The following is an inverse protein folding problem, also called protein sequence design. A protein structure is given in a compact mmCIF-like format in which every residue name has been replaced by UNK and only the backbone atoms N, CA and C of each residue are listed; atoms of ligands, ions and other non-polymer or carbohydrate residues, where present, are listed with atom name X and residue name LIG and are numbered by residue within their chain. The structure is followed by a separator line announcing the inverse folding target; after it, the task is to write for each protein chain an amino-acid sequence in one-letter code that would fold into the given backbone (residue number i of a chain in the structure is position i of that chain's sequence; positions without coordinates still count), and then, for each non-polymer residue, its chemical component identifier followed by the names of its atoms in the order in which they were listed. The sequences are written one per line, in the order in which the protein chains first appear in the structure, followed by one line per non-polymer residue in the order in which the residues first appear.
data_IF_089523023005
#
_entry.id   IF_089523023005
#
_cell.length_a   1.000
_cell.length_b   1.000
_cell.length_c   1.000
_cell.angle_alpha   90.00
_cell.angle_beta   90.00
_cell.angle_gamma   90.00
#
_symmetry.space_group_name_H-M   'P 1'
#
loop_
_entity.id
_entity.type
_entity.pdbx_description
1 polymer ?
#
# COMPACT_ATOMS: atom_id res chain seq x y z
N UNK A 1 5.37 12.41 20.36
CA UNK A 1 4.03 12.40 20.86
C UNK A 1 2.96 11.62 19.36
N UNK A 2 2.75 10.36 20.04
CA UNK A 2 1.38 9.96 18.58
C UNK A 2 0.51 10.60 18.54
N UNK A 3 0.08 11.01 17.18
CA UNK A 3 -1.68 11.48 17.24
C UNK A 3 -2.37 10.21 16.76
N UNK A 4 -3.54 10.03 17.74
CA UNK A 4 -4.46 9.34 18.10
C UNK A 4 -4.78 8.64 16.60
N UNK A 5 -5.07 7.23 17.18
CA UNK A 5 -5.79 6.21 16.65
C UNK A 5 -7.54 6.86 16.63
N UNK A 6 -7.57 7.42 15.46
CA UNK A 6 -9.62 7.85 16.04
C UNK A 6 -9.70 8.95 14.43
N UNK A 7 -10.24 7.59 13.78
CA UNK A 7 -10.89 8.63 12.29
C UNK A 7 -10.66 7.41 10.59
N UNK A 8 -11.37 6.36 11.89
CA UNK A 8 -11.75 5.53 10.26
C UNK A 8 -13.27 5.94 9.92
N UNK A 9 -13.59 7.27 9.43
CA UNK A 9 -14.77 7.51 8.85
C UNK A 9 -15.02 8.15 6.84
N UNK A 10 -15.35 7.62 6.64
CA UNK A 10 -16.02 7.98 5.17
C UNK A 10 -14.70 7.78 4.01
N UNK A 11 -15.50 6.20 3.37
CA UNK A 11 -14.87 6.06 2.18
C UNK A 11 -13.71 6.63 1.25
N UNK A 12 -12.88 6.99 2.14
CA UNK A 12 -11.39 7.33 1.39
C UNK A 12 -9.82 7.16 2.02
N UNK A 13 -9.71 6.45 3.02
CA UNK A 13 -8.88 6.58 3.85
C UNK A 13 -8.18 5.33 3.51
N UNK A 14 -6.90 4.98 3.13
CA UNK A 14 -6.08 3.60 3.20
C UNK A 14 -6.09 3.02 4.82
N UNK A 15 -5.87 1.55 4.58
CA UNK A 15 -6.01 0.73 5.41
C UNK A 15 -4.72 1.06 6.26
N UNK A 16 -4.32 1.20 7.47
CA UNK A 16 -3.09 1.60 8.65
C UNK A 16 -2.69 0.27 8.90
N UNK A 17 -1.61 0.51 9.21
CA UNK A 17 -0.94 -0.96 9.96
C UNK A 17 -1.99 -1.39 11.45
N UNK A 18 -2.19 -0.83 12.12
CA UNK A 18 -3.07 -0.81 13.27
C UNK A 18 -4.65 -1.58 12.89
N UNK A 19 -4.97 -0.85 11.53
CA UNK A 19 -5.87 -2.16 11.00
C UNK A 19 -5.83 -3.20 10.51
N UNK A 20 -4.62 -3.30 9.71
CA UNK A 20 -4.43 -4.60 9.30
C UNK A 20 -3.81 -5.49 10.18
N UNK A 21 -3.47 -4.92 11.22
CA UNK A 21 -2.71 -5.96 12.36
C UNK A 21 -4.23 -6.67 13.41
N UNK A 22 -5.30 -5.62 13.24
CA UNK A 22 -6.81 -5.87 13.91
C UNK A 22 -7.28 -6.91 12.41
N UNK A 23 -6.80 -7.14 11.32
CA UNK A 23 -7.85 -7.85 10.60
C UNK A 23 -7.56 -9.02 10.26
N UNK A 24 -6.13 -8.98 10.23
CA UNK A 24 -5.23 -10.12 10.27
C UNK A 24 -5.49 -11.05 11.13
N UNK A 25 -5.79 -10.36 12.98
CA UNK A 25 -6.02 -11.36 13.62
C UNK A 25 -7.23 -11.39 13.71
N UNK A 26 -8.46 -10.89 13.21
CA UNK A 26 -9.47 -11.34 13.06
C UNK A 26 -10.13 -12.69 12.10
N UNK A 27 -9.77 -12.27 10.79
CA UNK A 27 -9.67 -13.21 9.75
C UNK A 27 -8.57 -14.62 9.88
N UNK A 28 -7.81 -15.02 10.57
CA UNK A 28 -6.32 -15.80 10.60
C UNK A 28 -5.89 -15.60 9.66
N UNK A 29 -5.45 -14.12 9.09
CA UNK A 29 -4.21 -13.95 7.91
C UNK A 29 -2.84 -13.93 8.49
N UNK A 30 -2.24 -13.16 7.51
CA UNK A 30 -0.79 -13.06 8.39
C UNK A 30 -0.77 -11.33 8.21
N UNK A 31 0.06 -11.01 9.12
CA UNK A 31 0.20 -9.80 9.11
C UNK A 31 1.23 -9.17 7.40
N UNK A 32 0.33 -7.36 7.77
CA UNK A 32 0.34 -7.02 6.37
C UNK A 32 -0.49 -7.34 5.17
N UNK A 33 -1.07 -7.87 5.39
CA UNK A 33 -1.55 -8.86 4.01
C UNK A 33 -2.68 -7.63 3.17
N UNK A 34 -3.51 -6.59 4.06
CA UNK A 34 -4.42 -6.26 4.03
C UNK A 34 -3.45 -4.51 3.27
N UNK A 35 -2.18 -4.24 4.00
CA UNK A 35 -1.57 -3.38 3.74
C UNK A 35 -0.93 -3.65 1.77
N UNK A 36 -0.59 -4.95 1.80
CA UNK A 36 -0.07 -5.81 0.59
C UNK A 36 -0.91 -5.64 -0.36
N UNK A 37 -2.48 -5.85 -0.24
CA UNK A 37 -2.74 -5.35 -1.35
C UNK A 37 -3.56 -4.37 -1.77
N UNK A 38 -3.57 -3.34 -0.45
CA UNK A 38 -3.34 -1.75 -0.64
C UNK A 38 -2.42 -1.34 -1.68
N UNK A 39 -1.39 -1.75 -1.26
CA UNK A 39 -0.29 -1.34 -1.99
C UNK A 39 -0.31 -1.89 -3.42
N UNK A 40 -0.48 -3.35 -3.98
CA UNK A 40 -0.82 -3.63 -5.52
C UNK A 40 -1.79 -3.12 -5.91
N UNK A 41 -2.77 -2.45 -5.39
CA UNK A 41 -3.70 -1.52 -6.24
C UNK A 41 -3.17 -0.70 -6.28
N UNK A 42 -2.87 0.28 -5.32
CA UNK A 42 -2.04 1.45 -5.70
C UNK A 42 -0.69 1.60 -7.12
N UNK A 43 -0.30 0.08 -6.78
CA UNK A 43 1.32 0.61 -7.69
C UNK A 43 0.49 -0.04 -9.38
N UNK A 44 -1.10 -0.60 -9.00
CA UNK A 44 -1.65 -0.98 -10.13
C UNK A 44 -2.00 0.40 -11.26
N UNK A 45 -2.63 1.05 -10.62
CA UNK A 45 -3.16 2.41 -10.72
C UNK A 45 -2.53 3.59 -11.48
N UNK A 46 -1.11 3.48 -10.30
CA UNK A 46 0.58 3.89 -10.80
C UNK A 46 1.28 3.60 -11.63
N UNK A 47 1.15 2.51 -12.07
CA UNK A 47 1.96 2.38 -13.76
C UNK A 47 0.80 2.29 -14.36
N UNK A 48 -0.78 2.20 -14.61
CA UNK A 48 -1.59 2.88 -15.69
C UNK A 48 -1.52 4.24 -16.12
N UNK A 49 -0.91 5.43 -14.67
CA UNK A 49 -1.18 6.80 -15.01
C UNK A 49 0.44 6.78 -15.68
N UNK A 50 1.62 6.05 -15.24
CA UNK A 50 2.99 6.17 -15.68
C UNK A 50 3.19 5.41 -17.16
N UNK A 51 2.13 4.67 -17.62
CA UNK A 51 2.47 4.08 -18.44
C UNK A 51 3.41 4.49 -19.68
N UNK A 52 3.56 5.89 -19.94
CA UNK A 52 4.06 6.67 -21.36
C UNK A 52 5.19 7.53 -20.54
N UNK A 53 5.31 7.27 -18.76
CA UNK A 53 6.82 7.68 -18.39
C UNK A 53 7.89 6.54 -18.32
N UNK A 54 7.07 5.27 -17.64
CA UNK A 54 8.17 4.01 -17.37
C UNK A 54 8.81 3.72 -18.26
N UNK A 55 8.45 3.56 -19.15
CA UNK A 55 9.64 3.16 -20.46
C UNK A 55 11.00 4.02 -20.67
N UNK A 56 10.62 5.25 -20.67
CA UNK A 56 12.13 6.52 -20.73
C UNK A 56 12.94 6.25 -19.46
N UNK A 57 12.49 5.92 -18.42
CA UNK A 57 13.25 5.56 -17.28
C UNK A 57 14.37 4.11 -17.52
N UNK A 58 15.66 4.65 -17.70
CA UNK A 58 17.00 3.66 -17.81
C UNK A 58 16.67 2.97 -16.52
N UNK A 59 16.90 1.93 -16.29
CA UNK A 59 17.40 1.16 -14.60
C UNK A 59 18.75 0.95 -14.85
N UNK A 60 19.28 1.77 -13.93
CA UNK A 60 20.57 1.77 -13.33
C UNK A 60 21.55 0.56 -13.48
N UNK A 61 22.38 0.06 -14.11
CA UNK A 61 22.90 -0.99 -14.23
C UNK A 61 23.74 -1.20 -13.11
N UNK A 62 23.46 -2.29 -12.33
CA UNK A 62 24.33 -2.64 -11.14
C UNK A 62 25.83 -2.98 -11.76
N UNK A 63 26.85 -1.97 -11.45
CA UNK A 63 28.04 -2.47 -11.27
C UNK A 63 28.39 -3.90 -10.89
N UNK A 64 28.82 -4.57 -11.77
CA UNK A 64 29.19 -5.85 -11.47
C UNK A 64 30.13 -5.81 -10.85
#
# INVERSE_FOLDING_TARGET
MPTSSGGIVKGRRAITADTDLRLCRFFGLSDGFWLRMQGSHDLKLAKQVLANVLPAIEPIQPMA
#
